data_IF_649032909280
#
_entry.id   IF_649032909280
#
_cell.length_a   1.000
_cell.length_b   1.000
_cell.length_c   1.000
_cell.angle_alpha   90.00
_cell.angle_beta   90.00
_cell.angle_gamma   90.00
#
_symmetry.space_group_name_H-M   'P 1'
#
loop_
_entity.id
_entity.type
_entity.pdbx_description
1 polymer ?
#
# COMPACT_ATOMS: atom_id res chain seq x y z
N UNK A 1 32.16 -15.79 10.92
CA UNK A 1 31.60 -14.62 11.18
C UNK A 1 30.62 -14.95 9.46
N UNK A 2 28.93 -14.93 9.80
CA UNK A 2 28.39 -15.13 9.00
C UNK A 2 27.96 -13.37 8.22
N UNK A 3 27.59 -13.84 6.85
CA UNK A 3 27.59 -12.28 6.19
C UNK A 3 26.74 -12.00 5.49
N UNK A 4 26.01 -10.95 5.26
CA UNK A 4 24.44 -10.49 5.42
C UNK A 4 24.83 -9.73 3.83
N UNK A 5 23.68 -10.09 2.49
CA UNK A 5 24.22 -8.71 1.50
C UNK A 5 22.37 -8.02 1.56
N UNK A 6 22.82 -6.77 1.95
CA UNK A 6 21.98 -5.85 1.87
C UNK A 6 21.44 -4.78 0.42
N UNK A 7 20.45 -5.21 -0.07
CA UNK A 7 20.05 -4.25 -0.89
C UNK A 7 18.99 -3.42 -1.16
N UNK A 8 18.98 -2.09 -2.19
CA UNK A 8 17.95 -1.50 -2.20
C UNK A 8 18.30 -0.37 -1.18
N UNK A 9 19.34 0.25 -0.94
CA UNK A 9 19.79 1.24 0.13
C UNK A 9 19.24 1.19 1.44
N UNK A 10 19.11 0.65 2.29
CA UNK A 10 18.69 0.38 3.54
C UNK A 10 19.44 1.14 4.56
N UNK A 11 18.48 1.61 5.50
CA UNK A 11 18.93 2.67 6.50
C UNK A 11 20.74 2.09 7.16
N UNK A 12 21.40 3.06 7.26
CA UNK A 12 22.84 2.60 7.57
C UNK A 12 23.32 2.02 8.96
N UNK A 13 22.18 2.38 9.29
CA UNK A 13 22.61 1.70 11.53
C UNK A 13 22.19 0.50 10.68
N UNK A 14 21.56 -0.43 10.33
CA UNK A 14 21.75 -1.93 9.80
C UNK A 14 23.02 -2.53 10.14
N UNK A 15 24.07 -1.39 9.42
CA UNK A 15 25.60 -1.94 9.38
C UNK A 15 25.90 -1.89 11.14
N UNK A 16 25.82 -0.96 11.54
CA UNK A 16 25.89 -0.94 13.48
C UNK A 16 25.32 -2.45 13.81
N UNK A 17 23.71 -2.23 13.91
CA UNK A 17 23.15 -3.30 14.46
C UNK A 17 23.62 -4.80 14.01
N UNK A 18 23.89 -5.30 12.74
CA UNK A 18 24.57 -6.50 12.22
C UNK A 18 25.75 -6.68 13.04
N UNK A 19 26.93 -5.55 12.71
CA UNK A 19 28.30 -5.96 13.55
C UNK A 19 28.41 -5.95 14.89
N UNK A 20 27.34 -5.71 16.03
CA UNK A 20 27.26 -5.69 17.12
C UNK A 20 26.52 -7.02 17.29
N UNK A 21 26.28 -8.39 16.14
CA UNK A 21 25.58 -9.43 16.50
C UNK A 21 26.74 -10.51 15.77
N UNK A 22 28.24 -9.78 15.15
CA UNK A 22 28.61 -10.55 14.66
C UNK A 22 28.59 -11.01 13.44
N UNK A 23 28.09 -10.05 12.36
CA UNK A 23 27.43 -10.24 11.05
C UNK A 23 28.17 -9.11 10.24
N UNK A 24 28.89 -9.20 9.20
CA UNK A 24 29.43 -8.87 8.11
C UNK A 24 28.51 -8.08 7.34
N UNK A 25 28.04 -6.96 7.35
CA UNK A 25 27.45 -6.78 6.22
C UNK A 25 27.39 -5.94 5.18
N UNK A 26 27.41 -6.48 4.14
CA UNK A 26 27.53 -6.05 2.30
C UNK A 26 26.85 -5.00 2.25
N UNK A 27 26.58 -3.82 1.49
CA UNK A 27 25.74 -2.83 1.47
C UNK A 27 25.48 -2.56 -0.32
N UNK A 28 24.50 -2.39 -1.01
CA UNK A 28 24.44 -2.64 -2.47
C UNK A 28 23.03 -1.74 -2.76
N UNK A 29 23.31 -0.76 -3.52
CA UNK A 29 22.36 0.70 -3.36
C UNK A 29 21.36 0.25 -4.74
N UNK A 30 21.69 -0.27 -5.37
CA UNK A 30 20.34 -0.73 -6.20
C UNK A 30 19.67 -2.42 -6.15
N UNK A 31 18.16 -2.85 -6.46
CA UNK A 31 18.11 -4.08 -6.73
C UNK A 31 18.67 -4.59 -7.83
N UNK A 32 18.85 -6.06 -7.43
CA UNK A 32 19.39 -7.09 -8.51
C UNK A 32 18.31 -7.76 -9.18
N UNK A 33 18.40 -7.88 -10.27
CA UNK A 33 17.58 -9.32 -11.14
C UNK A 33 18.10 -10.77 -10.65
N UNK A 34 17.70 -11.06 -11.45
CA UNK A 34 17.22 -12.89 -10.96
C UNK A 34 18.92 -13.71 -10.65
N UNK A 35 19.42 -13.30 -11.97
CA UNK A 35 21.00 -14.12 -12.04
C UNK A 35 21.77 -13.33 -11.53
N UNK A 36 21.92 -12.12 -11.55
CA UNK A 36 22.62 -11.05 -10.37
C UNK A 36 22.94 -11.46 -8.85
N UNK A 37 21.44 -11.92 -8.69
CA UNK A 37 21.09 -11.86 -7.46
C UNK A 37 21.49 -13.58 -7.02
N UNK A 38 21.50 -14.61 -7.87
CA UNK A 38 21.39 -15.75 -7.95
C UNK A 38 23.05 -16.37 -7.58
N UNK A 39 23.53 -15.56 -8.05
CA UNK A 39 25.24 -15.26 -8.16
C UNK A 39 26.33 -14.55 -7.06
N UNK A 40 25.91 -13.67 -6.80
CA UNK A 40 25.77 -12.61 -6.05
C UNK A 40 25.36 -13.05 -3.86
N UNK A 41 24.84 -14.22 -3.87
CA UNK A 41 24.33 -14.69 -2.98
C UNK A 41 25.40 -15.98 -2.44
N UNK A 42 25.93 -16.60 -3.29
CA UNK A 42 26.84 -17.47 -2.93
C UNK A 42 27.88 -17.59 -1.42
N UNK A 43 28.41 -15.99 -1.38
CA UNK A 43 29.12 -16.29 -0.38
C UNK A 43 28.13 -15.34 1.32
N UNK A 44 27.08 -15.45 1.13
CA UNK A 44 26.02 -15.12 2.19
C UNK A 44 25.06 -15.55 2.39
N UNK A 45 24.62 -16.00 3.92
CA UNK A 45 24.00 -16.68 4.77
C UNK A 45 22.34 -15.91 5.05
N UNK A 46 22.98 -14.69 4.62
CA UNK A 46 21.37 -13.22 4.70
C UNK A 46 21.71 -12.54 3.43
N UNK A 47 20.15 -12.36 3.25
CA UNK A 47 20.04 -11.49 2.38
C UNK A 47 18.73 -10.28 3.04
N UNK A 48 19.21 -9.05 3.00
CA UNK A 48 18.07 -7.92 3.03
C UNK A 48 17.91 -7.15 1.95
N UNK A 49 16.21 -7.58 1.57
CA UNK A 49 15.54 -6.47 0.65
C UNK A 49 14.70 -5.76 0.81
N UNK A 50 14.20 -4.62 -0.23
CA UNK A 50 12.90 -4.30 0.06
C UNK A 50 12.10 -3.97 -1.02
N UNK A 51 11.04 -3.80 -1.42
CA UNK A 51 10.36 -4.18 -2.60
C UNK A 51 10.55 -4.21 -3.79
N UNK A 52 11.89 -3.99 -4.53
CA UNK A 52 12.01 -4.08 -6.12
C UNK A 52 12.82 -5.31 -6.24
N UNK A 53 13.65 -6.16 -5.66
CA UNK A 53 13.64 -7.30 -5.78
C UNK A 53 13.33 -8.27 -5.62
N UNK A 54 13.59 -9.15 -6.68
CA UNK A 54 12.60 -10.56 -6.66
C UNK A 54 13.38 -11.60 -6.23
N UNK A 55 12.94 -12.51 -5.24
CA UNK A 55 13.76 -13.60 -4.40
C UNK A 55 12.91 -15.00 -5.07
N UNK A 56 13.15 -15.64 -5.93
CA UNK A 56 12.52 -16.08 -6.86
C UNK A 56 12.69 -17.90 -6.73
N UNK A 57 11.99 -18.85 -6.58
CA UNK A 57 12.50 -20.31 -6.42
C UNK A 57 14.08 -20.43 -6.81
N UNK A 58 14.47 -19.95 -8.03
CA UNK A 58 15.39 -20.13 -9.35
C UNK A 58 16.75 -19.32 -8.02
N UNK A 59 16.24 -18.54 -7.48
CA UNK A 59 17.70 -17.81 -6.55
C UNK A 59 17.82 -18.64 -5.07
N UNK A 60 16.31 -18.86 -4.42
CA UNK A 60 16.79 -20.20 -3.67
C UNK A 60 17.13 -21.28 -3.87
N UNK A 61 16.95 -22.14 -4.70
CA UNK A 61 17.61 -22.87 -5.02
C UNK A 61 19.04 -22.97 -5.60
N UNK A 62 19.41 -22.03 -6.46
CA UNK A 62 20.86 -22.00 -6.22
C UNK A 62 21.85 -21.51 -5.16
N UNK A 63 21.11 -21.09 -3.94
CA UNK A 63 21.71 -20.69 -2.27
C UNK A 63 20.95 -21.49 -1.57
N UNK A 64 22.08 -22.84 -0.95
CA UNK A 64 20.96 -23.21 -0.32
C UNK A 64 21.71 -23.12 1.30
N UNK A 65 23.09 -22.23 1.49
CA UNK A 65 23.61 -21.65 2.54
C UNK A 65 22.19 -20.48 2.97
N UNK A 66 21.65 -20.11 2.23
CA UNK A 66 20.74 -18.63 2.43
C UNK A 66 19.73 -19.34 3.80
N UNK A 67 20.17 -18.69 4.65
CA UNK A 67 19.20 -18.80 5.69
C UNK A 67 18.12 -18.33 6.32
N UNK A 68 18.53 -16.70 5.83
CA UNK A 68 17.52 -15.64 6.42
C UNK A 68 17.08 -14.64 5.34
N UNK A 69 16.00 -14.07 5.24
CA UNK A 69 15.70 -12.88 4.49
C UNK A 69 14.44 -12.09 5.10
N UNK A 70 15.23 -10.79 5.36
CA UNK A 70 14.79 -9.63 5.86
C UNK A 70 14.48 -8.95 4.70
N UNK A 71 13.09 -8.67 4.73
CA UNK A 71 11.80 -7.67 4.18
C UNK A 71 12.15 -6.75 4.45
N UNK A 72 12.83 -5.65 4.39
CA UNK A 72 12.82 -4.14 4.92
C UNK A 72 11.19 -3.30 4.61
N UNK A 73 10.54 -3.49 4.22
CA UNK A 73 9.17 -3.28 3.95
C UNK A 73 7.78 -4.17 4.24
N UNK A 74 6.86 -3.72 4.16
CA UNK A 74 5.68 -4.74 4.74
C UNK A 74 5.28 -5.46 3.85
N UNK A 75 5.16 -5.91 2.58
CA UNK A 75 4.75 -6.86 1.24
C UNK A 75 5.77 -7.86 1.88
N UNK A 76 5.67 -9.51 1.30
CA UNK A 76 6.04 -10.25 0.71
C UNK A 76 6.01 -10.92 -0.50
N UNK A 77 5.23 -10.17 -1.19
CA UNK A 77 4.91 -10.78 -2.51
C UNK A 77 6.18 -10.73 -3.49
N UNK A 78 7.31 -10.30 -3.30
CA UNK A 78 8.50 -10.33 -4.23
C UNK A 78 9.46 -11.77 -3.94
N UNK A 79 8.96 -12.48 -2.49
CA UNK A 79 9.67 -13.54 -2.14
C UNK A 79 9.06 -14.62 -2.45
N UNK A 80 9.32 -16.14 -3.40
CA UNK A 80 8.62 -17.34 -2.83
C UNK A 80 8.99 -17.46 -1.61
N UNK A 81 7.88 -17.68 -0.80
CA UNK A 81 7.34 -18.02 0.34
C UNK A 81 7.51 -19.43 0.66
N UNK A 82 6.85 -20.01 -0.31
CA UNK A 82 6.65 -21.41 -0.20
C UNK A 82 8.04 -22.15 -0.72
N UNK A 83 8.37 -21.77 -1.50
CA UNK A 83 10.01 -22.42 -1.91
C UNK A 83 11.08 -21.51 -0.47
N UNK A 84 10.99 -20.86 0.04
CA UNK A 84 12.02 -20.46 1.31
C UNK A 84 11.30 -21.53 2.11
N UNK A 85 9.85 -21.24 2.64
CA UNK A 85 9.84 -22.46 3.86
C UNK A 85 10.56 -23.55 3.59
N UNK A 86 10.26 -24.42 2.37
CA UNK A 86 10.73 -25.82 2.13
C UNK A 86 12.32 -25.52 2.14
N UNK A 87 13.32 -24.65 2.13
CA UNK A 87 14.45 -24.80 2.23
C UNK A 87 15.02 -24.77 3.79
N UNK A 88 13.94 -24.04 4.75
CA UNK A 88 14.37 -23.83 6.10
C UNK A 88 14.69 -22.32 5.74
N UNK A 89 14.24 -21.40 5.08
CA UNK A 89 14.72 -20.39 5.22
C UNK A 89 14.05 -19.36 5.64
N UNK A 90 13.87 -18.61 6.88
CA UNK A 90 12.97 -17.82 7.72
C UNK A 90 13.54 -16.39 7.19
N UNK A 91 11.85 -16.12 7.08
CA UNK A 91 11.66 -14.88 6.49
C UNK A 91 11.09 -13.70 7.58
N UNK A 92 11.90 -12.41 7.40
CA UNK A 92 11.16 -11.23 8.20
C UNK A 92 10.90 -10.26 7.47
N UNK A 93 9.56 -9.56 7.82
CA UNK A 93 9.13 -8.44 7.51
C UNK A 93 9.12 -7.10 8.20
N UNK A 94 8.86 -5.98 8.03
CA UNK A 94 8.76 -5.24 8.87
C UNK A 94 7.16 -4.77 8.77
N UNK A 95 5.91 -5.33 9.45
CA UNK A 95 4.49 -4.93 8.95
C UNK A 95 4.09 -3.94 9.46
N UNK A 96 4.33 -2.82 10.25
CA UNK A 96 4.02 -1.74 10.45
C UNK A 96 4.55 -0.20 10.54
N UNK A 97 5.76 -0.62 9.33
CA UNK A 97 6.98 0.26 9.25
C UNK A 97 6.51 1.35 8.76
N UNK A 98 5.45 1.59 7.52
CA UNK A 98 5.30 2.38 7.34
C UNK A 98 3.24 2.98 7.33
N UNK A 99 2.51 2.45 8.48
CA UNK A 99 0.84 2.54 8.78
C UNK A 99 0.85 3.82 8.66
N UNK A 100 1.49 4.50 9.56
CA UNK A 100 1.24 6.26 10.12
C UNK A 100 1.47 6.87 8.81
N UNK A 101 2.60 6.70 7.91
CA UNK A 101 2.55 7.51 7.07
C UNK A 101 1.29 6.87 5.57
N UNK A 102 1.42 6.22 5.82
CA UNK A 102 -0.21 5.73 4.55
C UNK A 102 -1.58 6.17 4.90
N UNK A 103 -1.12 6.37 6.52
CA UNK A 103 -3.09 6.95 6.95
C UNK A 103 -3.01 8.17 6.39
N UNK A 104 -1.46 9.28 7.08
CA UNK A 104 -1.18 10.56 6.80
C UNK A 104 -1.65 10.96 5.61
N UNK A 105 -0.99 10.29 4.43
CA UNK A 105 -1.28 10.10 2.99
C UNK A 105 -2.46 10.17 2.34
N UNK A 106 -3.48 9.27 2.78
CA UNK A 106 -4.63 8.73 2.52
C UNK A 106 -5.79 10.67 2.92
N UNK A 107 -5.03 10.78 4.58
CA UNK A 107 -6.10 11.42 4.90
C UNK A 107 -6.04 13.08 4.06
N UNK A 108 -4.87 13.40 3.76
CA UNK A 108 -4.10 14.23 3.09
C UNK A 108 -4.92 14.33 1.53
N UNK A 109 -4.36 13.35 0.99
CA UNK A 109 -5.10 12.88 -0.42
C UNK A 109 -7.08 12.75 0.04
N UNK A 110 -7.82 12.35 0.62
CA UNK A 110 -9.25 12.90 0.88
C UNK A 110 -9.57 14.24 0.72
N UNK A 111 -8.70 15.16 1.67
CA UNK A 111 -9.28 16.65 2.04
C UNK A 111 -8.24 16.76 0.40
N UNK A 112 -7.84 16.98 0.15
CA UNK A 112 -6.89 17.35 -1.71
C UNK A 112 -7.95 17.34 -2.27
N UNK A 113 -8.71 16.33 -2.53
CA UNK A 113 -9.40 15.87 -3.67
C UNK A 113 -10.64 16.73 -3.39
N UNK A 114 -11.27 16.56 -1.73
CA UNK A 114 -12.43 16.98 -1.72
C UNK A 114 -12.39 18.45 -1.62
N UNK A 115 -11.36 18.92 -1.63
CA UNK A 115 -11.00 20.76 -1.66
C UNK A 115 -10.97 21.25 -3.02
N UNK A 116 -10.45 20.29 -3.85
CA UNK A 116 -9.95 20.47 -5.15
C UNK A 116 -8.94 21.27 -4.98
N UNK A 117 -7.49 20.64 -4.06
CA UNK A 117 -6.42 21.47 -3.97
C UNK A 117 -5.33 21.72 -5.06
N UNK A 118 -5.35 20.17 -5.95
CA UNK A 118 -4.27 19.90 -6.43
C UNK A 118 -5.19 21.08 -8.01
N UNK A 119 -6.20 20.67 -8.56
CA UNK A 119 -6.78 21.77 -9.40
C UNK A 119 -6.77 23.24 -8.97
N UNK A 120 -6.97 23.85 -8.01
CA UNK A 120 -7.03 25.12 -7.88
C UNK A 120 -5.40 25.78 -7.69
N UNK A 121 -4.48 24.75 -7.41
CA UNK A 121 -2.99 24.95 -7.15
C UNK A 121 -2.14 25.47 -8.53
N UNK A 122 -2.96 24.44 -9.66
CA UNK A 122 -2.94 24.17 -10.85
C UNK A 122 -2.84 25.37 -11.61
N UNK A 123 -4.04 25.84 -11.43
CA UNK A 123 -4.55 27.14 -12.26
C UNK A 123 -3.92 28.14 -11.31
N UNK A 124 -3.74 28.34 -10.34
CA UNK A 124 -3.18 29.76 -9.86
C UNK A 124 -1.64 29.57 -10.82
N UNK A 125 -1.08 28.70 -10.29
CA UNK A 125 0.36 28.83 -11.33
C UNK A 125 0.16 29.31 -13.05
N UNK A 126 -1.25 29.01 -13.64
CA UNK A 126 -1.39 29.32 -14.96
C UNK A 126 -2.06 31.08 -14.67
N UNK A 127 -1.69 31.42 -13.03
CA UNK A 127 -2.40 33.16 -13.21
C UNK A 127 -4.25 33.29 -12.94
N UNK A 128 -5.07 31.77 -13.24
CA UNK A 128 -5.84 31.89 -12.80
C UNK A 128 -6.20 31.74 -11.28
N UNK A 129 -7.36 32.37 -11.27
CA UNK A 129 -7.74 32.57 -9.46
C UNK A 129 -9.15 31.91 -9.27
N UNK A 130 -9.21 30.97 -9.09
CA UNK A 130 -10.69 30.73 -9.32
C UNK A 130 -11.36 30.45 -7.62
N UNK A 131 -12.28 31.53 -6.97
CA UNK A 131 -13.16 31.67 -6.02
C UNK A 131 -14.01 30.94 -5.70
N UNK A 132 -14.26 29.82 -6.94
CA UNK A 132 -15.73 29.19 -6.82
C UNK A 132 -15.55 28.67 -6.00
N UNK A 133 -16.98 28.10 -4.52
CA UNK A 133 -16.88 27.04 -4.04
C UNK A 133 -17.53 25.55 -4.64
N UNK A 134 -17.95 25.92 -5.89
CA UNK A 134 -18.78 24.74 -6.58
C UNK A 134 -17.96 23.15 -6.38
N UNK A 135 -18.12 22.21 -6.11
CA UNK A 135 -17.44 21.21 -6.20
C UNK A 135 -16.06 20.75 -5.06
N UNK A 136 -16.03 22.17 -4.25
CA UNK A 136 -15.54 22.08 -2.87
C UNK A 136 -16.30 21.41 -2.01
N UNK A 137 -15.77 21.11 -0.91
CA UNK A 137 -16.64 20.72 0.46
C UNK A 137 -15.67 20.35 1.59
N UNK A 138 -16.72 20.17 2.60
CA UNK A 138 -16.01 19.65 3.72
C UNK A 138 -15.75 18.07 4.17
N UNK A 139 -14.50 17.51 4.72
CA UNK A 139 -14.81 16.29 5.45
C UNK A 139 -16.05 15.82 6.14
N UNK A 140 -15.82 16.60 7.11
CA UNK A 140 -16.31 16.54 7.98
C UNK A 140 -17.88 16.40 7.75
N UNK A 141 -18.82 15.02 8.20
CA UNK A 141 -19.89 14.73 7.81
C UNK A 141 -20.41 13.59 7.23
N UNK A 142 -19.29 13.43 5.62
CA UNK A 142 -19.02 12.33 5.07
C UNK A 142 -18.87 10.87 5.22
N UNK A 143 -19.08 10.05 4.36
CA UNK A 143 -18.69 8.73 4.62
C UNK A 143 -17.45 7.99 3.84
N UNK A 144 -16.91 7.82 4.93
CA UNK A 144 -15.38 6.77 4.77
C UNK A 144 -15.81 5.56 4.30
N UNK A 145 -15.15 4.83 2.71
CA UNK A 145 -16.06 3.39 2.82
C UNK A 145 -14.28 3.10 3.04
N UNK A 146 -14.16 2.05 3.89
CA UNK A 146 -12.19 1.36 3.94
C UNK A 146 -12.62 0.06 3.15
N UNK A 147 -12.23 -0.28 2.27
CA UNK A 147 -11.74 -1.99 1.63
C UNK A 147 -10.77 -2.54 2.49
N UNK A 148 -10.63 -3.59 3.29
CA UNK A 148 -9.09 -4.09 4.23
C UNK A 148 -9.31 -2.85 5.76
N UNK A 149 -9.69 -3.27 6.66
CA UNK A 149 -9.78 -2.94 7.94
C UNK A 149 -8.47 -3.59 8.76
N UNK A 150 -7.32 -3.63 8.17
CA UNK A 150 -6.12 -4.44 8.93
C UNK A 150 -5.38 -2.83 9.55
N UNK A 151 -4.19 -3.09 9.38
CA UNK A 151 -3.43 -1.86 10.36
C UNK A 151 -3.35 -0.68 9.79
N UNK A 152 -3.68 -0.56 8.59
CA UNK A 152 -3.87 1.19 8.12
C UNK A 152 -5.09 1.39 8.35
N UNK A 153 -6.07 0.18 7.65
CA UNK A 153 -7.66 0.83 7.46
C UNK A 153 -8.02 1.09 9.04
N UNK A 154 -7.66 0.44 10.07
CA UNK A 154 -8.03 0.84 11.27
C UNK A 154 -7.32 2.03 11.85
N UNK A 155 -6.21 2.20 11.63
CA UNK A 155 -5.80 3.46 11.92
C UNK A 155 -6.43 4.76 11.49
N UNK A 156 -6.65 4.46 9.79
CA UNK A 156 -7.26 5.60 9.06
C UNK A 156 -9.00 5.97 9.47
N UNK A 157 -9.79 5.03 10.36
CA UNK A 157 -10.70 5.12 10.99
C UNK A 157 -10.47 5.97 11.84
N UNK A 158 -9.83 5.87 13.14
CA UNK A 158 -9.69 6.95 13.78
C UNK A 158 -9.32 7.85 13.98
N UNK A 159 -8.44 8.41 12.62
CA UNK A 159 -8.32 9.67 12.11
C UNK A 159 -9.38 10.00 11.62
N UNK A 160 -10.13 9.46 10.45
CA UNK A 160 -11.51 9.87 9.77
C UNK A 160 -12.23 10.32 10.78
N UNK A 161 -12.72 9.36 12.21
CA UNK A 161 -13.70 9.96 12.65
C UNK A 161 -13.36 11.29 13.77
N UNK A 162 -11.62 11.37 14.07
CA UNK A 162 -11.30 12.48 15.15
C UNK A 162 -11.53 13.77 13.54
N UNK A 163 -11.90 13.50 12.58
CA UNK A 163 -11.85 15.20 11.88
C UNK A 163 -13.47 15.12 11.21
N UNK A 164 -14.82 14.10 12.27
CA UNK A 164 -15.81 14.12 11.55
C UNK A 164 -16.57 13.73 10.68
N UNK A 165 -15.85 12.52 10.05
CA UNK A 165 -16.32 11.52 9.16
C UNK A 165 -16.94 10.57 9.77
N UNK A 166 -18.21 10.20 9.07
CA UNK A 166 -18.61 8.71 9.54
C UNK A 166 -17.45 7.47 8.59
N UNK A 167 -17.50 6.64 9.21
CA UNK A 167 -16.58 5.38 8.99
C UNK A 167 -17.32 4.21 8.67
N UNK A 168 -17.07 3.35 7.37
CA UNK A 168 -18.15 2.30 7.00
C UNK A 168 -17.13 1.09 6.62
N UNK A 169 -16.69 0.12 6.62
CA UNK A 169 -15.76 -0.75 6.34
C UNK A 169 -16.47 -2.00 5.95
N UNK A 170 -15.26 -2.47 5.13
CA UNK A 170 -15.44 -4.47 5.24
C UNK A 170 -13.93 -4.95 4.79
N UNK A 171 -13.78 -6.00 5.62
CA UNK A 171 -13.00 -6.67 5.64
C UNK A 171 -13.01 -8.44 5.05
N UNK A 172 -12.46 -9.00 4.70
CA UNK A 172 -12.81 -10.40 4.22
C UNK A 172 -12.73 -11.55 5.85
N UNK A 173 -12.58 -11.17 6.91
CA UNK A 173 -12.18 -11.63 7.72
C UNK A 173 -12.59 -10.34 8.92
N UNK A 174 -12.99 -11.60 10.08
CA UNK A 174 -13.95 -10.60 11.46
C UNK A 174 -13.19 -9.33 11.97
N UNK A 175 -13.34 -8.28 12.13
CA UNK A 175 -12.87 -7.10 12.45
C UNK A 175 -13.48 -6.64 13.38
N UNK A 176 -12.62 -6.52 14.57
CA UNK A 176 -13.24 -5.63 15.59
C UNK A 176 -13.44 -3.97 15.37
N UNK A 177 -14.58 -3.47 15.30
CA UNK A 177 -14.48 -2.31 15.12
C UNK A 177 -14.42 -1.28 15.73
N UNK A 178 -12.99 -0.10 15.52
CA UNK A 178 -13.03 1.00 16.87
C UNK A 178 -14.11 2.33 16.09
N UNK A 179 -13.74 3.06 17.47
CA UNK A 179 -14.28 4.37 17.69
C UNK A 179 -16.54 4.41 16.72
N UNK A 180 -16.20 5.27 15.58
CA UNK A 180 -17.64 5.50 15.01
C UNK A 180 -17.77 4.18 13.74
N UNK A 181 -16.66 3.23 13.42
CA UNK A 181 -16.45 2.72 12.54
C UNK A 181 -17.54 1.72 12.40
N UNK A 182 -18.03 1.55 11.33
CA UNK A 182 -19.36 0.06 11.14
C UNK A 182 -18.93 -0.75 10.28
N UNK A 183 -18.58 -2.32 10.46
CA UNK A 183 -18.85 -3.13 9.71
C UNK A 183 -19.78 -3.28 8.85
N UNK A 184 -19.55 -3.27 7.52
CA UNK A 184 -21.01 -3.88 6.38
C UNK A 184 -20.77 -5.20 5.85
N UNK A 185 -21.75 -6.02 5.52
CA UNK A 185 -22.03 -7.24 4.90
C UNK A 185 -21.03 -7.63 4.16
N UNK A 186 -21.06 -6.86 3.25
CA UNK A 186 -20.57 -6.73 1.59
C UNK A 186 -19.46 -6.09 1.75
N UNK A 187 -18.61 -5.77 0.67
CA UNK A 187 -17.64 -4.96 -0.27
C UNK A 187 -18.92 -3.66 -1.04
N UNK A 188 -20.07 -4.49 -1.60
CA UNK A 188 -20.93 -3.96 -2.45
C UNK A 188 -22.09 -2.76 -1.72
N UNK A 189 -21.96 -2.91 -0.22
CA UNK A 189 -22.57 -2.75 0.14
C UNK A 189 -21.91 -0.57 0.88
N UNK A 190 -20.01 -1.08 1.22
CA UNK A 190 -19.51 -0.18 0.99
C UNK A 190 -19.90 0.78 -0.24
N UNK A 191 -19.45 0.70 -1.43
CA UNK A 191 -19.50 0.74 -2.58
C UNK A 191 -20.71 2.01 -2.60
N UNK A 192 -21.96 1.69 -2.71
CA UNK A 192 -23.41 2.25 -2.44
C UNK A 192 -23.08 3.46 -1.19
N UNK A 193 -22.66 3.16 -0.39
CA UNK A 193 -22.75 4.11 0.83
C UNK A 193 -21.57 5.03 1.16
N UNK A 194 -20.48 4.96 0.62
CA UNK A 194 -19.25 5.73 0.55
C UNK A 194 -19.25 7.26 -0.50
N UNK A 195 -19.05 8.03 0.41
CA UNK A 195 -18.38 9.35 -0.73
C UNK A 195 -17.06 9.06 -0.95
N UNK A 196 -16.75 8.45 -0.18
CA UNK A 196 -15.10 8.45 -0.41
C UNK A 196 -14.61 6.83 0.00
N UNK A 197 -14.25 5.97 -1.02
CA UNK A 197 -13.44 4.91 -1.06
C UNK A 197 -11.90 4.24 -0.92
N UNK A 198 -11.34 4.02 0.01
CA UNK A 198 -10.06 3.59 0.10
C UNK A 198 -9.55 2.30 -0.08
N UNK A 199 -8.49 2.08 -0.52
CA UNK A 199 -8.05 0.29 -0.58
C UNK A 199 -7.21 0.30 0.56
N UNK A 200 -6.96 -0.25 0.96
CA UNK A 200 -5.94 -1.12 2.39
C UNK A 200 -5.71 -2.41 2.20
N UNK A 201 -5.94 -3.05 0.90
CA UNK A 201 -5.87 -4.47 0.87
C UNK A 201 -4.46 -5.46 0.99
N UNK A 202 -3.96 -6.06 0.73
CA UNK A 202 -2.87 -6.57 0.70
C UNK A 202 -2.65 -7.17 -0.91
N UNK A 203 -1.21 -7.08 -1.16
CA UNK A 203 -0.79 -7.43 -2.44
C UNK A 203 -1.24 -9.50 -2.68
N UNK A 204 -1.93 -10.11 -2.48
CA UNK A 204 -2.33 -11.17 -2.62
C UNK A 204 -2.75 -11.06 -3.87
N UNK A 205 -2.26 -12.36 -4.67
CA UNK A 205 -3.01 -12.75 -6.03
C UNK A 205 -4.77 -12.48 -6.15
N UNK A 206 -4.87 -13.23 -5.41
CA UNK A 206 -6.76 -12.98 -5.19
C UNK A 206 -6.69 -11.49 -5.33
N UNK A 207 -6.44 -10.14 -4.89
CA UNK A 207 -6.82 -9.21 -5.18
C UNK A 207 -6.52 -8.15 -6.27
N UNK A 208 -5.77 -9.33 -7.39
CA UNK A 208 -5.88 -8.98 -8.96
C UNK A 208 -7.17 -8.15 -9.68
N UNK A 209 -7.23 -6.91 -10.23
CA UNK A 209 -8.65 -6.52 -10.73
C UNK A 209 -9.36 -6.55 -9.77
N UNK A 210 -9.39 -6.36 -8.42
CA UNK A 210 -10.62 -6.51 -7.38
C UNK A 210 -11.18 -5.34 -7.51
N UNK A 211 -10.89 -4.28 -8.24
CA UNK A 211 -11.70 -3.01 -8.47
C UNK A 211 -11.55 -2.96 -9.85
N UNK A 212 -12.92 -2.96 -10.70
CA UNK A 212 -12.96 -3.01 -12.33
C UNK A 212 -14.09 -2.16 -12.53
N UNK A 213 -14.42 -2.30 -14.05
CA UNK A 213 -15.60 -1.14 -14.00
C UNK A 213 -17.10 -1.17 -13.04
N UNK A 214 -17.59 -2.37 -12.87
CA UNK A 214 -18.35 -2.76 -12.25
C UNK A 214 -18.38 -2.69 -10.70
N UNK A 215 -17.50 -2.32 -9.95
CA UNK A 215 -17.18 -1.90 -8.96
C UNK A 215 -16.88 -0.14 -8.68
N UNK A 216 -16.36 0.55 -9.95
CA UNK A 216 -16.28 1.85 -10.04
C UNK A 216 -18.32 2.40 -10.28
N UNK A 217 -18.66 1.42 -11.39
CA UNK A 217 -20.37 1.94 -11.52
C UNK A 217 -21.17 1.54 -10.10
N UNK A 218 -20.42 0.78 -9.40
CA UNK A 218 -20.76 0.74 -7.79
C UNK A 218 -21.04 1.87 -7.12
N UNK A 219 -19.96 2.38 -6.67
CA UNK A 219 -19.93 4.03 -6.65
C UNK A 219 -20.80 4.86 -6.50
N UNK A 220 -20.92 6.00 -5.63
CA UNK A 220 -21.67 7.19 -5.44
C UNK A 220 -21.51 8.21 -6.98
N UNK A 221 -22.01 8.52 -7.30
CA UNK A 221 -21.90 9.40 -8.87
C UNK A 221 -21.54 10.57 -7.51
N UNK A 222 -20.04 10.89 -8.38
CA UNK A 222 -19.33 12.27 -7.40
C UNK A 222 -18.51 11.68 -6.25
N UNK A 223 -18.49 10.80 -6.07
CA UNK A 223 -17.64 10.09 -4.88
C UNK A 223 -16.50 9.94 -5.10
N UNK A 224 -15.44 9.86 -4.54
CA UNK A 224 -13.95 10.05 -4.91
C UNK A 224 -13.38 8.52 -4.72
N UNK A 225 -12.25 8.10 -5.30
CA UNK A 225 -11.26 6.75 -5.31
C UNK A 225 -10.04 6.79 -4.83
N UNK A 226 -9.54 6.09 -3.94
CA UNK A 226 -8.28 6.05 -3.40
C UNK A 226 -7.66 5.20 -3.56
N UNK A 227 -6.51 4.53 -3.66
CA UNK A 227 -5.80 3.41 -3.73
C UNK A 227 -4.22 3.47 -3.28
N UNK A 228 -3.95 3.34 -1.92
CA UNK A 228 -3.03 2.82 -1.43
C UNK A 228 -2.31 1.98 -0.79
N UNK A 229 -2.70 0.76 -1.92
CA UNK A 229 -2.09 -0.66 -1.55
C UNK A 229 -1.48 -1.26 -2.62
N UNK A 230 -1.71 -1.80 -3.34
CA UNK A 230 -0.88 -1.92 -4.81
C UNK A 230 -1.47 -1.77 -5.93
N UNK A 231 -0.92 -1.50 -7.67
CA UNK A 231 -1.45 -0.79 -8.57
C UNK A 231 -2.16 -1.87 -9.27
N UNK A 232 -2.11 -3.32 -9.60
CA UNK A 232 -2.45 -4.01 -9.82
C UNK A 232 -4.10 -4.63 -9.31
N UNK A 233 -4.56 -3.78 -8.18
CA UNK A 233 -5.46 -4.12 -7.55
C UNK A 233 -6.85 -3.41 -8.28
N UNK A 234 -6.50 -2.17 -8.80
CA UNK A 234 -7.77 -1.62 -9.69
C UNK A 234 -6.92 -1.54 -11.29
N UNK A 235 -8.55 -1.60 -11.98
CA UNK A 235 -8.20 -1.68 -13.37
C UNK A 235 -7.93 0.06 -13.78
N UNK A 236 -6.67 0.27 -13.97
CA UNK A 236 -6.49 1.99 -14.01
C UNK A 236 -7.68 2.12 -15.63
N UNK A 237 -7.47 1.43 -16.74
CA UNK A 237 -8.50 1.88 -17.64
C UNK A 237 -10.01 2.14 -17.60
N UNK A 238 -10.74 1.57 -16.65
CA UNK A 238 -11.81 1.33 -15.96
C UNK A 238 -11.77 2.63 -15.32
N UNK A 239 -10.68 2.83 -14.30
CA UNK A 239 -10.52 4.17 -13.41
C UNK A 239 -11.13 5.04 -14.58
N UNK A 240 -10.38 5.52 -15.23
CA UNK A 240 -9.91 6.58 -16.48
C UNK A 240 -11.19 6.60 -17.18
N UNK A 241 -12.11 5.74 -17.08
CA UNK A 241 -13.70 5.64 -17.98
C UNK A 241 -14.37 6.39 -16.90
N UNK A 242 -14.29 5.96 -15.61
CA UNK A 242 -14.95 6.45 -14.32
C UNK A 242 -14.90 8.13 -14.25
N UNK A 243 -13.50 8.28 -14.25
CA UNK A 243 -13.01 9.76 -14.18
C UNK A 243 -14.02 10.60 -15.61
N UNK A 244 -13.37 10.30 -16.20
CA UNK A 244 -13.84 11.10 -17.84
C UNK A 244 -15.03 10.93 -18.55
N UNK A 245 -16.25 10.10 -17.92
CA UNK A 245 -17.77 10.34 -17.56
C UNK A 245 -18.02 11.16 -16.57
N UNK A 246 -17.24 11.43 -15.83
CA UNK A 246 -17.70 12.31 -14.31
C UNK A 246 -18.81 11.36 -13.45
N UNK A 247 -18.73 10.14 -13.74
CA UNK A 247 -19.08 9.13 -12.70
C UNK A 247 -18.36 9.47 -11.20
N UNK A 248 -16.99 9.57 -11.21
CA UNK A 248 -16.23 9.80 -10.30
C UNK A 248 -15.58 11.32 -10.20
N UNK A 249 -15.70 11.80 -9.32
CA UNK A 249 -15.32 13.32 -8.88
C UNK A 249 -13.76 13.58 -8.91
N UNK A 250 -12.96 12.43 -9.01
CA UNK A 250 -11.85 12.25 -8.76
C UNK A 250 -10.86 11.18 -8.21
N UNK A 251 -9.78 10.87 -8.10
CA UNK A 251 -9.06 10.02 -7.55
C UNK A 251 -7.46 9.77 -7.39
N UNK A 252 -7.16 9.06 -6.41
CA UNK A 252 -5.63 9.27 -6.09
C UNK A 252 -5.30 7.87 -5.90
N UNK A 253 -4.01 7.53 -6.34
CA UNK A 253 -3.13 6.87 -6.64
C UNK A 253 -1.76 6.50 -6.34
N UNK A 254 -1.39 5.76 -5.38
CA UNK A 254 0.42 6.49 -5.06
C UNK A 254 1.15 5.09 -5.23
N UNK A 255 0.47 3.75 -6.16
CA UNK A 255 1.25 2.62 -6.23
C UNK A 255 1.09 2.05 -7.80
#
# INVERSE_FOLDING_TARGET
>A
MRRALLLENPHAVAKEILAAHDIEAVFHTGAMDEDELASALKDFEILGIRSKTNVTEKVLKANPQLCTIGAFCIGTNQIDVKQASAQGVTIFNAPYSNTRSVVELAIAEIIALTRRLTVRNSLLHKGVWDKSATGSHEIRGRTLGIIGYGNIGTQLSVLAEALGMKVIFYDIAERLALGNAQPMATMEAVLREADIVSLHVDGSPQNTAMFGKREFDMMKPGSLFINLSRGFVSNIDDLVEALESGHLAGAAVDV
#
